data_IF_963064963452
#
_entry.id   IF_963064963452
#
_cell.length_a   1.000
_cell.length_b   1.000
_cell.length_c   1.000
_cell.angle_alpha   90.00
_cell.angle_beta   90.00
_cell.angle_gamma   90.00
#
_symmetry.space_group_name_H-M   'P 1'
#
loop_
_entity.id
_entity.type
_entity.pdbx_description
1 polymer ?
#
# COMPACT_ATOMS: atom_id res chain seq x y z
N UNK A 1 -24.87 30.45 -18.88
CA UNK A 1 -26.24 30.21 -18.85
C UNK A 1 -25.80 28.91 -17.20
N UNK A 2 -26.77 29.98 -16.58
CA UNK A 2 -26.85 30.05 -15.08
C UNK A 2 -27.22 28.15 -14.70
N UNK A 3 -26.40 27.65 -14.06
CA UNK A 3 -26.88 26.51 -13.57
C UNK A 3 -28.17 26.55 -12.32
N UNK A 4 -29.36 26.37 -12.85
CA UNK A 4 -30.25 26.68 -11.65
C UNK A 4 -29.97 25.45 -10.80
N UNK A 5 -30.34 26.24 -9.19
CA UNK A 5 -29.85 25.41 -8.02
C UNK A 5 -30.85 24.80 -7.46
N UNK A 6 -31.53 23.67 -8.31
CA UNK A 6 -32.72 23.11 -8.36
C UNK A 6 -32.82 22.31 -6.72
N UNK A 7 -34.20 22.07 -6.95
CA UNK A 7 -34.36 21.05 -5.34
C UNK A 7 -33.39 19.93 -5.17
N UNK A 8 -33.56 18.97 -6.57
CA UNK A 8 -32.50 18.00 -6.41
C UNK A 8 -30.81 18.06 -6.33
N UNK A 9 -30.75 19.24 -6.45
CA UNK A 9 -29.21 19.67 -6.26
C UNK A 9 -28.47 20.10 -4.69
N UNK A 10 -30.17 20.69 -4.22
CA UNK A 10 -30.02 20.81 -2.76
C UNK A 10 -30.13 19.45 -1.69
N UNK A 11 -30.85 18.74 -2.54
CA UNK A 11 -30.77 17.14 -1.92
C UNK A 11 -29.25 16.59 -1.53
N UNK A 12 -29.03 16.20 -2.91
CA UNK A 12 -27.66 15.42 -3.33
C UNK A 12 -26.63 16.42 -2.72
N UNK A 13 -26.53 17.84 -2.20
CA UNK A 13 -25.36 18.55 -1.66
C UNK A 13 -25.99 18.20 0.02
N UNK A 14 -26.89 18.17 0.71
CA UNK A 14 -27.27 17.75 1.61
C UNK A 14 -26.92 16.42 2.22
N UNK A 15 -27.18 15.10 1.02
CA UNK A 15 -26.99 13.95 1.40
C UNK A 15 -24.69 13.98 1.39
N UNK A 16 -24.78 14.37 0.64
CA UNK A 16 -22.85 14.47 0.59
C UNK A 16 -22.50 15.59 1.96
N UNK A 17 -22.86 16.64 2.11
CA UNK A 17 -22.98 16.96 3.66
C UNK A 17 -22.71 15.73 4.40
N UNK A 18 -23.94 15.30 4.92
CA UNK A 18 -23.95 14.09 5.56
C UNK A 18 -23.27 12.85 6.02
N UNK A 19 -22.74 12.46 4.85
CA UNK A 19 -21.78 11.20 5.02
C UNK A 19 -20.84 12.01 4.34
N UNK A 20 -20.07 12.80 4.29
CA UNK A 20 -18.79 13.44 4.67
C UNK A 20 -18.60 13.35 6.16
N UNK A 21 -19.46 14.20 6.88
CA UNK A 21 -19.62 14.10 8.51
C UNK A 21 -19.81 12.82 9.15
N UNK A 22 -20.11 12.22 8.80
CA UNK A 22 -20.22 11.04 8.98
C UNK A 22 -18.98 10.20 8.95
N UNK A 23 -18.38 10.04 8.00
CA UNK A 23 -17.00 9.76 7.45
C UNK A 23 -15.47 10.36 8.36
N UNK A 24 -15.90 12.07 8.40
CA UNK A 24 -15.06 12.25 9.31
C UNK A 24 -15.25 12.44 10.59
N UNK A 25 -16.34 11.81 11.37
CA UNK A 25 -16.77 11.54 12.78
C UNK A 25 -16.03 10.05 13.16
N UNK A 26 -15.85 9.33 12.11
CA UNK A 26 -15.80 7.81 12.14
C UNK A 26 -14.32 7.83 12.19
N UNK A 27 -13.15 8.50 11.19
CA UNK A 27 -11.80 9.02 11.39
C UNK A 27 -11.64 9.13 12.43
N UNK A 28 -12.12 10.27 12.83
CA UNK A 28 -11.77 11.19 14.17
C UNK A 28 -11.73 9.88 15.47
N UNK A 29 -13.20 9.68 15.37
CA UNK A 29 -13.09 7.91 16.30
C UNK A 29 -11.68 6.90 16.54
N UNK A 30 -11.61 6.79 15.06
CA UNK A 30 -10.62 5.67 14.82
C UNK A 30 -9.13 6.11 14.68
N UNK A 31 -8.64 7.47 14.97
CA UNK A 31 -7.56 8.04 15.17
C UNK A 31 -7.23 7.94 16.57
N UNK A 32 -8.22 8.13 17.23
CA UNK A 32 -8.65 8.53 19.00
C UNK A 32 -8.45 7.35 19.31
N UNK A 33 -8.89 5.93 19.17
CA UNK A 33 -9.02 4.67 19.16
C UNK A 33 -6.93 4.03 19.19
N UNK A 34 -6.02 4.37 17.92
CA UNK A 34 -5.19 4.43 18.25
C UNK A 34 -4.54 4.89 18.90
N UNK A 35 -4.54 5.88 19.41
CA UNK A 35 -3.98 7.06 20.19
C UNK A 35 -4.16 6.47 21.58
N UNK A 36 -5.32 6.09 22.01
CA UNK A 36 -5.24 5.59 23.17
C UNK A 36 -4.89 4.18 23.10
N UNK A 37 -4.43 3.06 22.42
CA UNK A 37 -4.47 2.39 22.62
C UNK A 37 -2.21 2.31 22.29
N UNK A 38 -1.92 3.04 21.72
CA UNK A 38 -0.53 3.77 22.05
C UNK A 38 -0.39 3.88 23.24
N UNK A 39 -1.02 4.53 23.94
CA UNK A 39 -0.59 5.22 25.28
C UNK A 39 -0.88 3.90 26.59
N UNK A 40 -1.73 3.02 25.91
CA UNK A 40 -1.83 2.27 26.86
C UNK A 40 -0.46 1.13 26.70
N UNK A 41 0.09 1.52 25.38
CA UNK A 41 1.19 0.36 25.59
C UNK A 41 1.98 0.91 26.22
N UNK A 42 2.56 2.60 25.87
CA UNK A 42 3.12 3.41 26.91
C UNK A 42 3.16 2.71 28.78
N UNK A 43 2.09 2.93 29.03
CA UNK A 43 2.00 2.83 30.47
C UNK A 43 1.78 1.62 30.75
N UNK A 44 2.01 0.32 29.91
CA UNK A 44 2.12 -1.10 30.41
C UNK A 44 4.29 -1.26 30.07
N UNK A 45 4.72 -1.00 29.26
CA UNK A 45 5.83 -0.46 29.47
C UNK A 45 6.66 0.29 30.41
N UNK A 46 6.48 1.16 30.50
CA UNK A 46 6.47 2.08 31.71
C UNK A 46 6.49 1.80 33.20
N UNK A 47 5.51 1.10 33.70
CA UNK A 47 5.23 -0.24 34.54
C UNK A 47 5.82 -1.09 35.15
N UNK A 48 6.44 -1.83 33.74
CA UNK A 48 7.01 -2.84 33.67
C UNK A 48 8.63 -2.11 33.64
N UNK A 49 9.37 -1.30 33.33
CA UNK A 49 10.57 -0.88 33.60
C UNK A 49 10.54 0.17 34.59
N UNK A 50 9.62 0.79 35.46
CA UNK A 50 10.10 1.60 36.75
C UNK A 50 9.07 1.24 38.26
N UNK A 51 8.11 0.14 37.93
CA UNK A 51 7.17 -0.48 38.96
C UNK A 51 7.87 -0.51 40.29
N UNK A 52 7.30 -0.55 40.83
CA UNK A 52 7.81 -1.18 42.46
C UNK A 52 7.75 -2.61 42.95
N UNK A 53 6.87 -3.72 42.11
CA UNK A 53 6.76 -4.46 42.30
C UNK A 53 7.23 -5.54 41.03
N UNK A 54 8.73 -5.53 40.50
CA UNK A 54 9.77 -5.92 39.82
C UNK A 54 9.82 -7.50 39.45
N UNK A 55 9.64 -8.07 40.92
CA UNK A 55 10.29 -9.31 40.95
C UNK A 55 9.98 -10.21 40.41
N UNK A 56 8.17 -10.81 39.87
CA UNK A 56 7.89 -11.33 40.11
C UNK A 56 7.12 -11.34 38.89
N UNK A 57 6.78 -10.25 37.89
CA UNK A 57 4.97 -10.57 36.93
C UNK A 57 5.28 -9.99 35.42
N UNK A 58 6.24 -10.72 34.98
CA UNK A 58 6.03 -10.19 33.23
C UNK A 58 4.43 -11.13 32.65
N UNK A 59 4.11 -12.35 33.01
CA UNK A 59 2.54 -12.55 32.07
C UNK A 59 1.95 -12.19 33.55
N UNK A 60 2.51 -11.75 34.97
CA UNK A 60 1.32 -11.19 35.89
C UNK A 60 0.28 -10.00 35.42
N UNK A 61 1.03 -8.86 34.86
CA UNK A 61 0.66 -7.58 35.01
C UNK A 61 -0.29 -7.52 33.79
N UNK A 62 -0.56 -8.05 32.73
CA UNK A 62 -1.55 -8.40 31.76
C UNK A 62 -2.66 -9.03 31.93
N UNK A 63 -3.12 -9.86 32.64
CA UNK A 63 -3.92 -10.65 33.03
C UNK A 63 -4.40 -10.20 34.12
N UNK A 64 -3.73 -9.44 35.55
CA UNK A 64 -4.69 -8.25 36.55
C UNK A 64 -5.14 -7.00 35.78
N UNK A 65 -4.02 -6.79 34.53
CA UNK A 65 -4.84 -5.61 34.01
C UNK A 65 -6.33 -5.48 33.18
N UNK A 66 -5.74 -6.97 32.51
CA UNK A 66 -7.12 -7.43 31.50
C UNK A 66 -8.83 -7.51 32.38
N UNK A 67 -8.63 -7.84 33.84
CA UNK A 67 -9.37 -8.14 34.96
C UNK A 67 -10.09 -6.28 35.21
N UNK A 68 -9.33 -5.97 35.63
CA UNK A 68 -9.69 -4.39 36.07
C UNK A 68 -10.35 -3.57 34.98
N UNK A 69 -9.24 -3.68 33.51
CA UNK A 69 -10.04 -2.48 32.60
C UNK A 69 -11.55 -3.31 32.10
N UNK A 70 -11.26 -4.60 32.12
CA UNK A 70 -12.80 -4.85 31.91
C UNK A 70 -14.04 -4.88 32.75
N UNK A 71 -13.54 -4.92 33.88
CA UNK A 71 -14.20 -4.38 35.36
C UNK A 71 -14.80 -2.89 35.38
N UNK A 72 -13.98 -2.07 35.02
CA UNK A 72 -14.07 -0.63 34.98
C UNK A 72 -14.61 0.22 33.97
N UNK A 73 -13.79 -0.71 32.48
CA UNK A 73 -14.34 0.20 31.02
C UNK A 73 -15.08 -0.61 30.15
N UNK A 74 -15.54 -2.05 30.48
CA UNK A 74 -16.35 -2.73 29.68
C UNK A 74 -15.40 -3.39 28.86
N UNK A 75 -16.36 -4.38 28.09
CA UNK A 75 -15.30 -5.47 27.16
C UNK A 75 -14.49 -4.71 26.11
N UNK A 76 -13.28 -5.13 25.38
CA UNK A 76 -12.40 -4.78 25.28
C UNK A 76 -10.93 -4.63 25.04
N UNK A 77 -10.94 -5.55 26.35
CA UNK A 77 -9.70 -5.32 27.31
C UNK A 77 -9.10 -6.51 27.58
N UNK A 78 -9.17 -7.28 26.36
CA UNK A 78 -8.52 -9.05 26.88
C UNK A 78 -6.94 -9.02 26.63
N UNK A 79 -6.33 -9.78 27.39
CA UNK A 79 -4.73 -9.99 27.46
C UNK A 79 -4.12 -9.77 26.31
N UNK A 80 -4.75 -10.52 25.31
CA UNK A 80 -4.34 -9.95 23.79
C UNK A 80 -4.59 -8.93 23.30
N UNK A 81 -5.50 -7.86 23.64
CA UNK A 81 -5.52 -6.74 23.36
C UNK A 81 -4.40 -5.78 23.90
N UNK A 82 -3.99 -6.01 25.27
CA UNK A 82 -2.98 -5.73 25.60
C UNK A 82 -1.58 -5.92 26.10
N UNK A 83 -1.92 -7.07 25.13
CA UNK A 83 -0.33 -7.38 24.42
C UNK A 83 -0.01 -6.50 23.20
N UNK A 84 -0.99 -6.70 22.31
CA UNK A 84 -0.60 -5.78 21.22
C UNK A 84 -0.79 -4.22 21.24
N UNK A 85 -1.42 -4.05 22.21
CA UNK A 85 -0.89 -2.56 22.54
C UNK A 85 0.65 -2.28 22.78
N UNK A 86 0.99 -2.94 23.95
CA UNK A 86 2.40 -3.09 24.23
C UNK A 86 3.25 -2.96 22.91
N UNK A 87 3.17 -4.44 21.91
CA UNK A 87 3.58 -4.54 20.99
C UNK A 87 3.72 -3.11 20.27
N UNK A 88 2.60 -2.62 20.09
CA UNK A 88 2.37 -1.52 19.25
C UNK A 88 3.34 -0.48 19.24
N UNK A 89 3.22 -0.13 20.76
CA UNK A 89 3.83 1.12 21.28
C UNK A 89 6.02 0.88 20.78
N UNK A 90 6.29 -0.29 21.58
CA UNK A 90 7.31 -1.01 21.02
C UNK A 90 7.84 -0.90 19.30
N UNK A 91 6.72 -1.03 18.52
CA UNK A 91 7.03 -1.08 17.31
C UNK A 91 7.24 -0.01 16.63
N UNK A 92 6.53 0.99 17.36
CA UNK A 92 6.29 2.56 16.60
C UNK A 92 7.28 3.56 17.82
N UNK A 93 8.85 2.62 18.19
CA UNK A 93 9.48 3.91 19.22
C UNK A 93 9.85 4.83 18.44
N UNK A 94 9.91 5.21 16.73
CA UNK A 94 10.41 6.27 16.35
C UNK A 94 9.78 7.70 16.90
N UNK A 95 8.41 7.06 16.91
CA UNK A 95 7.08 8.60 17.75
C UNK A 95 7.50 8.41 18.84
N UNK A 96 7.90 8.01 19.78
CA UNK A 96 8.31 8.17 21.09
C UNK A 96 9.80 8.36 20.71
N UNK A 97 10.74 9.04 20.17
CA UNK A 97 11.92 9.67 20.81
C UNK A 97 11.42 10.91 21.12
N UNK A 98 10.47 12.03 19.52
CA UNK A 98 10.31 12.61 20.19
C UNK A 98 9.13 13.32 21.28
N UNK A 99 8.35 12.39 21.64
CA UNK A 99 6.98 12.50 22.80
C UNK A 99 7.67 12.16 23.93
N UNK A 100 8.62 10.66 24.11
CA UNK A 100 8.61 10.70 25.34
C UNK A 100 10.25 11.61 25.94
N UNK A 101 10.81 11.95 24.88
CA UNK A 101 11.57 13.20 25.75
C UNK A 101 10.75 14.11 26.24
N UNK A 102 9.50 14.68 26.18
CA UNK A 102 8.37 15.30 26.99
C UNK A 102 7.62 14.85 28.25
N UNK A 103 7.65 13.33 28.04
CA UNK A 103 7.14 12.51 28.82
C UNK A 103 8.29 12.29 30.19
N UNK A 104 9.73 12.39 29.81
CA UNK A 104 10.83 11.89 30.67
C UNK A 104 10.93 12.35 32.21
N UNK A 105 9.97 13.19 32.23
CA UNK A 105 9.95 13.83 33.86
C UNK A 105 8.77 14.36 34.41
N UNK A 106 8.43 13.99 35.44
CA UNK A 106 8.80 12.76 36.65
C UNK A 106 7.33 11.44 36.73
N UNK A 107 7.45 10.56 35.74
CA UNK A 107 6.93 9.40 36.06
C UNK A 107 7.30 8.77 37.34
N UNK A 108 7.84 9.37 38.51
CA UNK A 108 8.04 9.24 39.79
C UNK A 108 6.61 9.22 40.60
N UNK A 109 6.13 7.84 40.52
CA UNK A 109 5.10 7.81 41.36
C UNK A 109 4.59 8.26 42.69
N UNK A 110 4.37 9.51 42.96
CA UNK A 110 3.64 9.99 43.90
C UNK A 110 2.83 8.63 44.51
N UNK A 111 3.04 7.72 44.65
CA UNK A 111 1.98 6.58 44.82
C UNK A 111 2.13 6.84 46.28
N UNK A 112 2.45 8.05 47.30
CA UNK A 112 2.73 8.15 48.65
C UNK A 112 1.14 9.20 48.88
N UNK A 113 0.12 8.46 49.69
CA UNK A 113 -0.83 8.83 50.19
C UNK A 113 -1.32 10.30 49.96
N UNK A 114 -2.20 10.82 49.28
CA UNK A 114 -2.75 12.09 49.21
C UNK A 114 -2.27 12.97 49.21
N UNK A 115 -2.50 13.32 47.53
CA UNK A 115 -2.22 14.72 46.87
C UNK A 115 -2.23 15.04 45.43
N UNK A 116 -3.45 15.75 45.17
CA UNK A 116 -3.65 16.49 43.68
C UNK A 116 -3.17 15.75 42.81
N UNK A 117 -4.13 14.92 41.87
CA UNK A 117 -4.24 14.89 40.02
C UNK A 117 -4.14 16.56 39.73
N UNK A 118 -3.12 17.05 39.18
CA UNK A 118 -2.42 17.90 37.71
C UNK A 118 -1.93 18.25 37.57
N UNK A 119 -0.38 17.25 37.00
CA UNK A 119 0.16 17.56 36.23
C UNK A 119 1.03 16.48 34.92
N UNK A 120 0.33 14.81 34.93
CA UNK A 120 0.44 14.17 34.15
C UNK A 120 -0.80 14.37 32.90
N UNK A 121 -2.00 14.64 33.69
CA UNK A 121 -3.05 14.78 32.44
C UNK A 121 -3.15 16.07 31.05
N UNK A 122 -2.41 17.16 32.09
CA UNK A 122 -2.23 18.03 31.33
C UNK A 122 -0.90 17.90 30.40
N UNK A 123 -0.49 17.27 30.73
CA UNK A 123 0.62 16.68 29.71
C UNK A 123 0.22 15.75 28.48
N UNK A 124 -0.98 14.43 29.02
CA UNK A 124 -1.22 14.02 28.03
C UNK A 124 -2.63 14.79 26.87
N UNK A 125 -3.02 15.95 27.63
CA UNK A 125 -3.65 16.82 26.77
C UNK A 125 -2.94 17.55 25.81
N UNK A 126 -1.85 17.69 25.96
CA UNK A 126 -0.66 18.52 25.24
C UNK A 126 -0.75 17.92 24.13
N UNK A 127 -0.15 16.77 24.38
CA UNK A 127 0.38 15.41 23.54
C UNK A 127 -0.60 15.03 22.79
N UNK A 128 -1.26 14.66 22.87
CA UNK A 128 -2.54 13.91 21.65
C UNK A 128 -2.66 14.60 20.73
N UNK A 129 -3.09 15.57 20.64
CA UNK A 129 -2.78 16.66 19.47
C UNK A 129 -1.97 16.36 18.34
N UNK A 130 -0.88 15.96 18.45
CA UNK A 130 0.40 15.99 18.26
C UNK A 130 0.49 14.29 17.92
N UNK A 131 0.12 13.29 18.65
CA UNK A 131 0.21 11.74 18.72
C UNK A 131 -1.68 11.74 17.31
N UNK A 132 -2.28 12.57 17.32
CA UNK A 132 -3.51 12.46 16.24
C UNK A 132 -3.31 13.06 15.02
N UNK A 133 -2.29 13.75 14.74
CA UNK A 133 -1.56 14.06 13.62
C UNK A 133 -0.62 13.20 12.75
N UNK A 134 0.09 12.23 13.29
CA UNK A 134 1.07 11.07 13.59
C UNK A 134 0.30 10.02 12.72
N UNK A 135 -0.84 9.56 13.26
CA UNK A 135 -1.47 8.46 12.71
C UNK A 135 -2.74 8.18 11.87
N UNK A 136 -2.03 7.93 10.96
CA UNK A 136 -2.86 8.14 9.41
C UNK A 136 -4.40 6.95 9.41
N UNK A 137 -3.83 5.88 9.88
CA UNK A 137 -4.87 4.33 9.99
C UNK A 137 -5.24 4.24 10.75
N UNK A 138 -6.63 3.46 10.97
CA UNK A 138 -7.52 2.62 12.15
C UNK A 138 -6.20 1.97 12.53
N UNK A 139 -6.68 1.23 13.93
CA UNK A 139 -6.33 0.51 14.90
C UNK A 139 -6.23 -0.94 14.22
N UNK A 140 -7.67 -1.00 13.33
CA UNK A 140 -7.49 -2.77 12.56
C UNK A 140 -5.92 -2.27 11.51
N UNK A 141 -5.96 -1.39 10.94
CA UNK A 141 -4.70 -1.59 10.33
C UNK A 141 -3.34 -1.88 10.97
N UNK A 142 -3.09 -1.18 12.21
CA UNK A 142 -2.26 -1.51 12.75
C UNK A 142 -2.26 -2.76 13.20
N UNK A 143 -3.12 -3.52 14.01
CA UNK A 143 -3.18 -4.62 14.33
C UNK A 143 -2.60 -5.60 12.84
N UNK A 144 -2.72 -5.15 11.51
CA UNK A 144 -2.07 -6.09 10.62
C UNK A 144 -0.82 -5.90 10.20
N UNK A 145 -0.89 -4.82 10.76
CA UNK A 145 0.87 -4.18 10.37
C UNK A 145 1.81 -5.06 11.34
N UNK A 146 0.94 -5.55 12.56
CA UNK A 146 1.69 -5.81 13.67
C UNK A 146 2.24 -7.15 13.18
N UNK A 147 1.77 -8.00 12.15
CA UNK A 147 1.91 -9.19 11.83
C UNK A 147 3.18 -9.34 10.85
N UNK A 148 3.43 -8.09 10.57
CA UNK A 148 5.05 -7.89 9.75
C UNK A 148 5.97 -8.39 10.85
N UNK A 149 6.91 -9.16 10.05
CA UNK A 149 8.21 -8.72 11.11
C UNK A 149 8.94 -7.96 10.61
N UNK A 150 9.59 -7.32 9.85
CA UNK A 150 10.88 -6.98 9.24
C UNK A 150 10.02 -4.99 9.01
N UNK A 151 10.86 -4.27 10.13
CA UNK A 151 10.40 -2.98 10.22
C UNK A 151 10.60 -1.98 9.00
N UNK A 152 10.86 -2.57 7.75
CA UNK A 152 11.38 -1.70 6.28
C UNK A 152 10.07 -2.15 5.71
N UNK A 153 9.51 -3.62 5.58
CA UNK A 153 8.56 -3.87 4.88
C UNK A 153 7.28 -3.43 5.53
N UNK A 154 7.20 -3.51 6.65
CA UNK A 154 6.09 -2.93 7.70
C UNK A 154 5.83 -0.97 7.11
N UNK A 155 6.93 -0.72 7.51
CA UNK A 155 6.73 0.93 7.28
C UNK A 155 6.58 1.07 5.65
N UNK A 156 7.18 0.38 4.31
CA UNK A 156 6.20 0.36 3.41
C UNK A 156 5.01 0.49 3.10
N UNK A 157 4.21 -0.71 3.92
CA UNK A 157 2.47 -0.96 4.18
C UNK A 157 2.43 -0.35 4.80
N UNK A 158 2.67 0.50 5.66
CA UNK A 158 1.93 1.85 6.41
C UNK A 158 2.04 2.90 5.53
N UNK A 159 2.87 3.48 4.85
CA UNK A 159 2.98 4.13 3.56
C UNK A 159 2.03 4.24 2.93
N UNK A 160 1.80 2.73 2.06
CA UNK A 160 0.99 2.51 0.77
C UNK A 160 -0.69 2.31 1.72
N UNK A 161 -0.52 1.87 2.59
CA UNK A 161 -2.15 2.03 2.89
C UNK A 161 -2.67 3.00 3.06
N UNK A 162 -2.05 3.83 4.02
CA UNK A 162 -2.35 5.08 4.17
C UNK A 162 -2.54 6.27 2.93
N UNK A 163 -1.68 6.52 1.87
CA UNK A 163 -1.49 7.07 0.72
C UNK A 163 -2.27 6.64 -0.63
N UNK A 164 -2.48 5.34 -0.58
CA UNK A 164 -3.52 4.81 -1.51
C UNK A 164 -5.07 4.43 -0.74
N UNK A 165 -5.20 4.97 0.21
CA UNK A 165 -6.17 4.55 1.33
C UNK A 165 -7.09 3.22 1.11
N UNK A 166 -6.44 2.46 1.49
CA UNK A 166 -6.55 1.06 1.65
C UNK A 166 -7.21 1.18 2.88
N UNK A 167 -8.06 -0.28 2.65
CA UNK A 167 -9.19 -0.61 3.13
C UNK A 167 -8.11 -2.06 4.17
N UNK A 168 -8.54 -2.50 5.33
CA UNK A 168 -7.69 -3.44 6.43
C UNK A 168 -7.52 -4.81 5.16
N UNK A 169 -8.68 -5.49 4.42
CA UNK A 169 -8.53 -6.01 3.98
C UNK A 169 -7.87 -6.10 2.57
N UNK A 170 -7.49 -4.86 2.28
CA UNK A 170 -6.88 -4.72 0.87
C UNK A 170 -5.26 -4.74 1.10
N UNK A 171 -4.85 -4.34 2.19
CA UNK A 171 -3.59 -4.15 3.14
C UNK A 171 -3.13 -5.54 3.48
N UNK A 172 -3.84 -6.46 4.01
CA UNK A 172 -4.00 -7.98 3.96
C UNK A 172 -3.72 -8.53 2.88
N UNK A 173 -3.96 -8.38 1.71
CA UNK A 173 -3.88 -8.99 0.56
C UNK A 173 -2.83 -8.34 0.27
N UNK A 174 -2.08 -7.01 -0.08
CA UNK A 174 -1.19 -6.98 -0.35
C UNK A 174 -0.14 -7.15 0.23
N UNK A 175 -0.08 -7.54 1.86
CA UNK A 175 0.94 -7.93 2.83
C UNK A 175 0.82 -9.69 2.39
N UNK A 176 -0.19 -10.05 2.19
CA UNK A 176 0.07 -11.78 1.85
C UNK A 176 0.43 -11.78 0.35
N UNK A 177 0.06 -10.46 -0.53
CA UNK A 177 1.49 -10.99 -2.05
C UNK A 177 2.27 -10.78 -2.01
N UNK A 178 3.00 -10.36 -0.94
CA UNK A 178 4.40 -10.15 -1.00
C UNK A 178 4.58 -8.86 -1.17
N UNK A 179 3.90 -7.98 -1.79
CA UNK A 179 4.26 -6.62 -3.10
C UNK A 179 6.12 -5.98 -2.46
N UNK A 180 5.97 -5.83 -1.20
CA UNK A 180 7.65 -5.70 -1.03
C UNK A 180 8.82 -6.13 -1.49
N UNK A 181 8.62 -7.42 -1.20
CA UNK A 181 9.10 -8.33 -1.92
C UNK A 181 9.49 -8.72 -3.21
N UNK A 182 8.26 -8.69 -4.05
CA UNK A 182 8.51 -8.17 -5.33
C UNK A 182 8.76 -7.00 -5.94
N UNK A 183 8.42 -6.01 -5.61
CA UNK A 183 9.44 -4.59 -5.61
C UNK A 183 10.55 -5.05 -5.28
N UNK A 184 11.40 -5.05 -4.25
CA UNK A 184 12.16 -5.15 -3.86
C UNK A 184 13.16 -6.20 -4.87
N UNK A 185 12.42 -6.84 -5.47
CA UNK A 185 13.58 -8.47 -6.13
C UNK A 185 14.05 -7.43 -7.87
N UNK A 186 12.86 -6.70 -8.30
CA UNK A 186 13.50 -5.76 -9.12
C UNK A 186 14.16 -4.38 -8.90
N UNK A 187 14.66 -4.27 -8.13
CA UNK A 187 15.16 -2.88 -7.55
C UNK A 187 16.37 -3.02 -6.55
N UNK A 188 17.27 -2.21 -6.68
CA UNK A 188 18.90 -2.36 -6.04
C UNK A 188 18.58 -1.91 -4.53
N UNK A 189 19.22 -1.82 -3.79
CA UNK A 189 19.49 -2.13 -2.71
C UNK A 189 19.05 -0.45 -1.83
N UNK A 190 19.32 0.36 -2.54
CA UNK A 190 19.13 1.81 -2.03
C UNK A 190 17.55 2.22 -2.24
N UNK A 191 17.39 1.77 -3.49
CA UNK A 191 16.25 2.28 -4.19
C UNK A 191 15.23 1.63 -2.86
N UNK A 192 15.36 0.00 -2.82
CA UNK A 192 14.47 -0.54 -1.78
C UNK A 192 14.32 0.23 -0.01
N UNK A 193 15.38 0.51 -0.12
CA UNK A 193 15.71 1.78 1.20
C UNK A 193 14.96 3.38 0.99
N UNK A 194 14.44 3.78 0.20
CA UNK A 194 13.90 4.85 -0.34
C UNK A 194 12.22 4.62 -0.62
N UNK A 195 11.97 3.30 -1.12
CA UNK A 195 10.17 2.68 -1.03
C UNK A 195 9.94 2.47 0.84
N UNK A 196 10.82 2.08 1.49
CA UNK A 196 10.41 1.81 3.09
C UNK A 196 10.21 3.72 3.44
N UNK A 197 11.23 4.05 2.58
CA UNK A 197 10.68 5.82 3.74
C UNK A 197 9.53 6.81 2.69
N UNK A 198 9.45 6.71 1.78
CA UNK A 198 8.81 7.46 1.00
C UNK A 198 7.22 6.90 -0.35
N UNK A 199 7.41 5.99 0.06
CA UNK A 199 6.49 4.66 -0.69
C UNK A 199 7.23 4.84 -2.02
N UNK A 200 5.71 3.90 -2.64
CA UNK A 200 6.07 4.25 -4.34
C UNK A 200 6.05 5.55 -4.62
N UNK A 201 7.14 6.42 -5.48
CA UNK A 201 6.64 7.46 -6.21
C UNK A 201 7.03 7.27 -7.28
N UNK A 202 5.90 7.89 -7.72
CA UNK A 202 5.28 7.78 -9.55
C UNK A 202 6.48 8.79 -10.64
N UNK A 203 6.92 8.59 -10.69
CA UNK A 203 8.15 9.34 -11.51
C UNK A 203 8.86 9.14 -13.25
N UNK A 204 8.77 7.89 -13.07
CA UNK A 204 9.17 7.27 -14.66
C UNK A 204 8.40 6.25 -14.64
N UNK A 205 7.77 6.15 -16.17
CA UNK A 205 7.09 4.63 -16.52
C UNK A 205 7.02 3.88 -15.89
N UNK A 206 8.44 3.37 -15.72
CA UNK A 206 8.93 1.80 -15.51
C UNK A 206 8.46 1.68 -14.17
N UNK A 207 8.07 2.91 -13.30
CA UNK A 207 7.49 2.72 -11.71
C UNK A 207 5.91 2.31 -11.75
N UNK A 208 5.42 2.17 -12.75
CA UNK A 208 4.04 2.03 -13.00
C UNK A 208 3.84 0.68 -13.31
N UNK A 209 4.81 -0.40 -13.31
CA UNK A 209 4.77 -1.32 -13.46
C UNK A 209 5.11 -2.49 -12.41
N UNK A 210 4.14 -2.78 -12.16
CA UNK A 210 4.37 -4.07 -11.09
C UNK A 210 4.64 -5.30 -12.15
N UNK A 211 6.06 -5.77 -11.86
CA UNK A 211 6.64 -7.32 -12.05
C UNK A 211 7.20 -7.97 -11.33
N UNK A 212 6.57 -9.15 -10.94
CA UNK A 212 4.87 -9.20 -11.63
C UNK A 212 3.88 -9.18 -11.33
N UNK A 213 2.49 -8.67 -12.52
CA UNK A 213 1.25 -8.22 -11.69
C UNK A 213 0.46 -9.44 -11.38
N UNK A 214 0.39 -9.59 -10.33
CA UNK A 214 -0.68 -10.52 -9.32
C UNK A 214 -2.33 -10.53 -9.83
N UNK A 215 -3.10 -10.98 -9.85
CA UNK A 215 -4.35 -11.02 -9.99
C UNK A 215 -4.99 -12.12 -9.82
N UNK A 216 -4.94 -12.31 -8.76
CA UNK A 216 -5.31 -13.67 -7.61
C UNK A 216 -6.78 -13.00 -7.41
N UNK A 217 -6.92 -11.61 -7.55
CA UNK A 217 -8.40 -11.34 -7.02
C UNK A 217 -9.73 -11.28 -8.15
N UNK A 218 -9.06 -11.99 -9.09
CA UNK A 218 -10.16 -12.01 -10.71
C UNK A 218 -10.90 -13.71 -9.95
N UNK A 219 -10.18 -14.57 -8.84
CA UNK A 219 -11.06 -15.32 -8.34
C UNK A 219 -11.33 -16.70 -9.64
N UNK A 220 -10.60 -16.58 -10.68
CA UNK A 220 -10.56 -17.36 -11.37
C UNK A 220 -10.37 -18.80 -10.89
N UNK A 221 -10.79 -19.74 -11.71
CA UNK A 221 -10.91 -21.26 -11.02
C UNK A 221 -9.36 -21.62 -11.90
N UNK A 222 -8.78 -22.88 -10.94
CA UNK A 222 -7.59 -23.18 -11.80
C UNK A 222 -7.95 -24.10 -12.77
N UNK A 223 -8.21 -23.70 -14.11
CA UNK A 223 -8.22 -24.13 -15.06
C UNK A 223 -6.74 -23.84 -16.01
N UNK A 224 -6.56 -24.94 -16.65
CA UNK A 224 -5.10 -24.98 -17.58
C UNK A 224 -5.03 -23.99 -18.88
N UNK A 225 -6.40 -23.37 -19.25
CA UNK A 225 -6.01 -21.57 -19.71
C UNK A 225 -7.68 -21.32 -19.96
N UNK A 226 -7.33 -20.11 -19.78
CA UNK A 226 -8.62 -18.83 -20.31
C UNK A 226 -8.41 -18.70 -21.59
N UNK A 227 -9.32 -17.70 -22.41
CA UNK A 227 -9.07 -16.53 -23.33
C UNK A 227 -8.71 -15.46 -23.07
N UNK A 228 -8.32 -14.83 -23.66
CA UNK A 228 -7.88 -13.41 -23.79
C UNK A 228 -9.24 -12.55 -23.18
N UNK A 229 -10.34 -12.71 -23.95
CA UNK A 229 -11.95 -12.10 -23.90
C UNK A 229 -12.07 -12.50 -22.27
N UNK A 230 -11.83 -13.67 -22.01
CA UNK A 230 -12.22 -14.04 -20.18
C UNK A 230 -11.59 -13.35 -19.52
N UNK A 231 -10.53 -13.15 -19.96
CA UNK A 231 -9.42 -12.68 -18.43
C UNK A 231 -9.84 -11.04 -18.74
N UNK A 232 -10.06 -10.43 -20.13
CA UNK A 232 -10.69 -8.93 -19.70
C UNK A 232 -11.62 -8.92 -18.94
N UNK A 233 -12.60 -9.61 -19.67
CA UNK A 233 -13.99 -9.71 -18.72
C UNK A 233 -13.95 -10.26 -16.62
N UNK A 234 -13.02 -10.77 -16.92
CA UNK A 234 -12.98 -10.88 -15.38
C UNK A 234 -11.84 -9.34 -14.74
N UNK A 235 -11.05 -8.93 -15.57
CA UNK A 235 -10.66 -7.58 -15.19
C UNK A 235 -11.84 -6.11 -15.24
N UNK A 236 -12.12 -6.43 -16.25
CA UNK A 236 -13.58 -5.56 -16.20
C UNK A 236 -14.43 -5.54 -15.19
N UNK A 237 -14.69 -6.79 -14.58
CA UNK A 237 -15.83 -7.32 -13.29
C UNK A 237 -15.07 -6.95 -12.31
N UNK A 238 -13.63 -6.46 -12.06
CA UNK A 238 -13.07 -6.25 -10.92
C UNK A 238 -12.10 -4.95 -10.96
N UNK A 239 -12.86 -4.32 -12.30
CA UNK A 239 -11.91 -3.01 -12.62
C UNK A 239 -11.77 -2.32 -11.64
N UNK A 240 -12.23 -1.92 -10.19
CA UNK A 240 -11.88 -1.16 -8.89
C UNK A 240 -10.59 -2.06 -8.13
N UNK A 241 -10.67 -3.49 -8.46
CA UNK A 241 -9.17 -3.71 -7.29
C UNK A 241 -8.44 -4.11 -8.56
N UNK A 242 -8.06 -4.10 -9.73
CA UNK A 242 -7.37 -4.24 -10.59
C UNK A 242 -6.84 -2.39 -11.07
N UNK A 243 -7.48 -1.73 -10.79
CA UNK A 243 -6.97 -0.10 -10.80
C UNK A 243 -6.01 -0.10 -9.35
N UNK A 244 -6.54 -0.81 -7.85
CA UNK A 244 -6.16 -0.91 -6.78
C UNK A 244 -4.80 -1.54 -6.93
N UNK A 245 -4.81 -3.03 -7.88
CA UNK A 245 -3.20 -3.51 -7.80
C UNK A 245 -2.57 -2.87 -9.18
N UNK A 246 -3.04 -1.88 -10.01
CA UNK A 246 -2.22 -0.52 -11.11
C UNK A 246 -1.54 0.15 -10.18
N UNK A 247 -2.23 0.71 -9.09
CA UNK A 247 -1.74 2.09 -8.08
C UNK A 247 -2.12 2.89 -8.10
N UNK A 248 -1.56 4.54 -7.86
CA UNK A 248 -2.39 5.52 -8.20
C UNK A 248 -2.64 6.31 -9.11
N UNK A 249 -3.00 6.79 -9.49
CA UNK A 249 -3.45 8.01 -10.73
C UNK A 249 -4.12 7.43 -11.92
N UNK A 250 -4.62 6.24 -11.95
CA UNK A 250 -5.07 5.42 -13.08
C UNK A 250 -6.75 5.97 -12.48
N UNK A 251 -7.21 6.32 -14.13
CA UNK A 251 -8.28 7.18 -14.39
C UNK A 251 -8.42 5.88 -15.58
N UNK A 252 -9.85 5.49 -15.32
CA UNK A 252 -10.69 4.65 -16.40
C UNK A 252 -10.78 5.01 -17.57
N UNK A 253 -10.51 5.19 -19.05
CA UNK A 253 -11.25 5.81 -20.16
C UNK A 253 -12.40 4.84 -21.18
N UNK A 254 -11.63 3.55 -21.09
CA UNK A 254 -12.42 2.88 -22.10
C UNK A 254 -11.92 1.37 -22.29
N UNK A 255 -12.37 0.65 -22.61
CA UNK A 255 -12.48 -0.96 -22.35
C UNK A 255 -12.66 -1.40 -24.56
N UNK A 256 -11.45 -2.12 -25.28
CA UNK A 256 -12.09 -2.90 -26.53
C UNK A 256 -12.08 -1.68 -27.59
N UNK A 257 -11.21 -0.59 -26.96
CA UNK A 257 -11.25 0.84 -28.04
C UNK A 257 -9.99 0.59 -28.96
N UNK A 258 -11.30 0.74 -30.24
CA UNK A 258 -11.80 0.69 -31.86
C UNK A 258 -10.57 2.26 -31.87
N UNK A 259 -9.96 1.24 -33.22
CA UNK A 259 -8.75 2.34 -33.76
C UNK A 259 -9.16 1.76 -35.52
N UNK A 260 -9.62 2.25 -36.59
CA UNK A 260 -10.05 2.29 -37.68
C UNK A 260 -8.22 2.48 -38.67
N UNK A 261 -8.02 2.56 -39.36
CA UNK A 261 -7.12 2.75 -40.36
C UNK A 261 -6.91 2.50 -41.71
N UNK A 262 -7.76 3.16 -42.04
CA UNK A 262 -8.71 2.90 -43.74
C UNK A 262 -9.40 2.00 -43.32
N UNK A 263 -9.67 0.35 -43.88
CA UNK A 263 -10.24 -0.65 -44.43
C UNK A 263 -10.04 -1.66 -43.02
N UNK A 264 -8.71 -1.22 -42.05
CA UNK A 264 -8.52 -2.30 -40.68
C UNK A 264 -9.07 -2.33 -39.53
N UNK A 265 -9.25 -2.57 -38.72
CA UNK A 265 -10.01 -2.32 -37.43
C UNK A 265 -8.86 -2.91 -36.44
N UNK A 266 -8.55 -2.61 -35.47
CA UNK A 266 -7.70 -2.76 -34.21
C UNK A 266 -8.26 -2.35 -33.75
N UNK A 267 -7.87 -2.73 -31.82
CA UNK A 267 -8.48 -3.12 -30.64
C UNK A 267 -7.64 -2.70 -29.68
N UNK A 268 -7.78 -1.74 -28.60
CA UNK A 268 -6.80 -1.85 -27.82
C UNK A 268 -7.78 -2.30 -26.20
N UNK A 269 -7.45 -3.27 -25.45
CA UNK A 269 -7.96 -3.89 -24.53
C UNK A 269 -8.28 -3.23 -23.55
N UNK A 270 -7.68 -2.25 -22.88
CA UNK A 270 -7.81 -1.36 -22.00
C UNK A 270 -6.65 0.06 -21.93
N UNK A 271 -7.62 1.25 -21.83
CA UNK A 271 -7.25 2.33 -21.81
C UNK A 271 -7.30 2.98 -20.39
N UNK A 272 -6.08 3.46 -20.10
CA UNK A 272 -6.32 4.32 -19.12
C UNK A 272 -5.57 5.49 -19.50
N UNK A 273 -5.73 6.74 -18.37
CA UNK A 273 -4.84 7.99 -18.02
C UNK A 273 -4.41 7.34 -16.69
N UNK A 274 -3.05 8.63 -16.20
CA UNK A 274 -2.56 8.30 -15.43
C UNK A 274 -2.63 10.31 -15.03
N UNK A 275 -3.50 10.70 -13.53
CA UNK A 275 -3.03 12.01 -13.37
C UNK A 275 -2.07 12.19 -12.54
N UNK A 276 -0.86 11.24 -12.53
CA UNK A 276 0.08 12.10 -11.57
C UNK A 276 1.22 11.93 -12.46
N UNK A 277 1.70 11.17 -13.82
CA UNK A 277 2.12 11.28 -14.53
C UNK A 277 1.87 11.91 -15.93
N UNK A 278 0.48 12.71 -15.87
CA UNK A 278 -0.18 13.23 -16.70
C UNK A 278 0.07 12.69 -18.43
N UNK A 279 -0.17 11.17 -18.51
CA UNK A 279 0.21 10.27 -19.39
C UNK A 279 -1.37 9.45 -19.51
N UNK A 280 -1.66 8.84 -20.97
CA UNK A 280 -2.13 7.53 -21.63
C UNK A 280 -1.36 6.36 -20.85
N UNK A 281 -1.98 5.80 -20.92
CA UNK A 281 -1.69 3.96 -20.34
C UNK A 281 -2.49 3.10 -20.88
N UNK A 282 -1.89 2.31 -22.59
CA UNK A 282 -2.69 1.74 -22.77
C UNK A 282 -1.96 0.13 -22.33
N UNK A 283 -3.41 -1.40 -22.20
CA UNK A 283 -2.92 -2.06 -21.65
C UNK A 283 -3.80 -2.93 -22.28
N UNK A 284 -3.00 -4.26 -23.36
CA UNK A 284 -3.24 -5.34 -23.78
C UNK A 284 -2.74 -6.32 -23.42
N UNK A 285 -3.57 -7.56 -23.17
CA UNK A 285 -3.12 -9.09 -22.64
C UNK A 285 -3.09 -9.80 -23.46
N UNK A 286 -2.07 -10.74 -22.97
CA UNK A 286 -1.60 -11.98 -24.08
C UNK A 286 -1.25 -12.54 -23.25
N UNK A 287 -2.16 -14.36 -23.35
CA UNK A 287 -1.94 -15.65 -22.90
C UNK A 287 -0.84 -15.67 -23.21
N UNK A 288 -0.08 -16.26 -24.41
CA UNK A 288 0.94 -16.95 -24.88
C UNK A 288 2.10 -16.13 -24.93
N UNK A 289 3.22 -16.45 -25.62
CA UNK A 289 4.63 -16.00 -25.45
C UNK A 289 4.33 -14.24 -26.15
N UNK A 290 4.95 -13.69 -25.64
CA UNK A 290 4.81 -11.98 -26.46
C UNK A 290 5.53 -11.97 -27.86
N UNK A 291 5.30 -11.35 -28.82
CA UNK A 291 5.42 -12.07 -29.98
C UNK A 291 6.06 -10.43 -31.01
N UNK A 292 6.54 -10.60 -31.58
CA UNK A 292 7.24 -8.76 -32.45
C UNK A 292 5.81 -8.98 -32.64
N UNK A 293 4.95 -8.91 -33.40
CA UNK A 293 3.84 -8.34 -33.54
C UNK A 293 2.94 -7.65 -32.71
N UNK A 294 2.89 -7.87 -31.35
CA UNK A 294 2.03 -7.53 -30.57
C UNK A 294 3.04 -6.20 -29.94
N UNK A 295 4.15 -6.51 -29.95
CA UNK A 295 5.04 -4.95 -29.75
C UNK A 295 4.53 -4.24 -30.69
N UNK A 296 4.89 -4.26 -32.16
CA UNK A 296 4.71 -3.55 -33.36
C UNK A 296 3.28 -2.55 -33.11
N UNK A 297 2.26 -3.66 -32.51
CA UNK A 297 0.65 -3.48 -32.54
C UNK A 297 0.60 -2.15 -31.70
N UNK A 298 1.59 -2.57 -30.63
CA UNK A 298 1.60 -1.55 -29.51
C UNK A 298 2.17 -0.58 -29.64
N UNK A 299 2.96 -0.79 -30.00
CA UNK A 299 4.08 0.68 -30.94
C UNK A 299 3.08 1.37 -31.61
N UNK A 300 2.50 1.24 -32.63
CA UNK A 300 1.40 1.64 -33.41
C UNK A 300 0.08 2.21 -32.75
N UNK A 301 -0.26 1.92 -31.82
CA UNK A 301 -1.68 2.65 -30.52
C UNK A 301 -0.53 3.87 -29.59
N UNK A 302 0.69 3.44 -29.45
CA UNK A 302 1.19 4.61 -28.49
C UNK A 302 1.70 5.84 -29.43
N UNK A 303 1.96 5.61 -30.95
CA UNK A 303 1.80 6.82 -31.41
C UNK A 303 1.27 7.41 -32.10
N UNK A 304 -0.21 6.63 -31.92
CA UNK A 304 -1.50 7.35 -32.42
C UNK A 304 -1.95 7.77 -31.39
N UNK A 305 -2.25 7.67 -30.25
CA UNK A 305 -2.49 8.23 -29.22
C UNK A 305 -1.12 9.84 -29.26
N UNK A 306 0.04 9.50 -28.82
CA UNK A 306 0.90 10.50 -29.07
C UNK A 306 0.47 11.62 -29.93
N UNK A 307 0.16 11.23 -31.38
CA UNK A 307 0.34 12.19 -32.42
C UNK A 307 -1.55 12.55 -32.38
N UNK A 308 -2.38 12.33 -32.36
CA UNK A 308 -3.93 12.95 -32.36
C UNK A 308 -4.89 12.63 -31.62
N UNK A 309 -4.23 12.06 -29.65
CA UNK A 309 -5.12 12.29 -28.55
C UNK A 309 -4.76 12.52 -28.07
N UNK A 310 -3.06 12.46 -27.75
CA UNK A 310 -2.72 13.77 -26.31
C UNK A 310 -2.65 14.99 -26.83
N UNK A 311 -2.96 15.85 -25.69
CA UNK A 311 -2.42 17.54 -25.72
C UNK A 311 -0.98 17.76 -25.42
N UNK A 312 -0.95 18.73 -25.60
CA UNK A 312 0.62 19.30 -25.94
C UNK A 312 1.43 19.20 -24.52
N UNK A 313 0.14 19.67 -23.41
CA UNK A 313 0.91 19.37 -22.14
C UNK A 313 0.81 17.69 -21.18
N UNK A 314 0.67 17.12 -22.11
CA UNK A 314 0.41 16.09 -21.71
C UNK A 314 2.10 15.19 -22.37
N UNK A 315 2.79 14.41 -20.80
CA UNK A 315 3.44 13.36 -21.02
C UNK A 315 3.43 12.08 -22.34
N UNK A 316 4.08 11.19 -22.81
CA UNK A 316 4.39 10.27 -23.86
C UNK A 316 3.65 9.01 -23.19
N UNK A 317 2.66 8.85 -24.15
CA UNK A 317 1.76 7.38 -24.25
C UNK A 317 2.77 6.00 -23.70
N UNK A 318 2.03 5.56 -22.43
CA UNK A 318 2.79 4.26 -22.26
C UNK A 318 2.31 3.13 -22.59
N UNK A 319 2.71 1.91 -23.42
CA UNK A 319 2.38 1.05 -22.97
C UNK A 319 2.53 -0.33 -22.29
N UNK A 320 1.83 -0.97 -21.71
CA UNK A 320 1.85 -2.14 -21.59
C UNK A 320 1.35 -3.23 -22.08
N UNK A 321 2.22 -4.46 -22.11
CA UNK A 321 1.61 -5.49 -22.51
C UNK A 321 2.30 -6.40 -21.60
N UNK A 322 0.80 -7.30 -21.35
CA UNK A 322 0.49 -8.17 -19.96
C UNK A 322 1.05 -9.43 -20.13
N UNK A 323 1.22 -10.07 -20.18
CA UNK A 323 1.79 -11.65 -20.69
C UNK A 323 2.41 -12.70 -19.47
N UNK A 324 1.72 -14.17 -19.97
CA UNK A 324 2.13 -15.11 -19.46
C UNK A 324 3.63 -15.45 -19.35
N UNK A 325 4.29 -15.44 -20.52
CA UNK A 325 5.39 -15.63 -20.60
C UNK A 325 5.99 -13.75 -21.23
N UNK A 326 7.36 -13.54 -20.70
CA UNK A 326 7.98 -12.42 -21.25
C UNK A 326 9.53 -12.78 -21.54
N UNK A 327 9.94 -12.24 -22.74
CA UNK A 327 11.48 -12.66 -23.68
C UNK A 327 11.96 -11.01 -23.78
N UNK A 328 12.87 -10.66 -22.66
CA UNK A 328 13.32 -9.57 -22.67
C UNK A 328 14.29 -9.08 -23.66
N UNK A 329 15.16 -10.06 -24.62
CA UNK A 329 16.03 -10.12 -25.92
C UNK A 329 15.06 -9.49 -26.98
N UNK A 330 13.23 -10.20 -26.83
CA UNK A 330 12.66 -10.04 -28.48
C UNK A 330 12.60 -8.44 -28.00
N UNK A 331 12.25 -7.97 -26.95
CA UNK A 331 11.36 -6.73 -26.38
C UNK A 331 12.40 -5.90 -26.93
N UNK A 332 13.56 -5.44 -26.28
CA UNK A 332 14.70 -5.24 -26.50
C UNK A 332 15.37 -4.81 -28.45
N UNK A 333 15.03 -5.91 -28.80
CA UNK A 333 15.55 -6.13 -30.43
C UNK A 333 14.07 -5.34 -30.97
N UNK A 334 12.51 -5.62 -30.38
CA UNK A 334 11.62 -5.43 -31.44
C UNK A 334 11.56 -3.67 -31.87
N UNK A 335 11.66 -3.37 -30.42
CA UNK A 335 11.52 -2.16 -29.77
C UNK A 335 12.53 -0.73 -29.93
N UNK A 336 11.77 0.81 -30.21
CA UNK A 336 13.79 1.33 -30.35
C UNK A 336 13.93 2.00 -28.60
N UNK A 337 15.09 2.41 -28.78
CA UNK A 337 15.07 2.38 -27.30
C UNK A 337 14.72 3.77 -26.75
N UNK A 338 14.05 4.57 -27.39
CA UNK A 338 13.23 5.80 -26.92
C UNK A 338 11.70 5.28 -26.67
N UNK A 339 11.42 3.94 -27.00
CA UNK A 339 9.67 3.98 -26.84
C UNK A 339 9.53 3.31 -25.35
N UNK A 340 8.16 3.91 -24.85
CA UNK A 340 7.66 4.16 -23.74
C UNK A 340 6.72 2.69 -23.48
N UNK A 341 7.17 1.59 -23.91
CA UNK A 341 6.71 0.04 -24.49
C UNK A 341 7.19 -0.83 -23.64
N UNK A 342 6.39 -1.74 -22.37
CA UNK A 342 6.54 -2.10 -21.99
C UNK A 342 6.29 -3.75 -21.65
N UNK A 343 6.93 -5.00 -21.70
CA UNK A 343 6.49 -6.12 -21.52
C UNK A 343 6.19 -6.34 -19.71
N UNK A 344 5.07 -6.62 -19.40
CA UNK A 344 5.06 -7.24 -18.02
C UNK A 344 4.93 -8.85 -17.74
N UNK A 345 4.97 -10.03 -16.75
CA UNK A 345 4.46 -10.92 -16.54
C UNK A 345 3.85 -10.58 -15.74
N UNK A 346 2.25 -11.15 -15.64
CA UNK A 346 0.96 -11.41 -14.87
C UNK A 346 0.74 -12.68 -14.26
N UNK A 347 0.92 -12.72 -12.98
CA UNK A 347 0.65 -14.20 -12.50
C UNK A 347 -0.63 -14.20 -11.70
N UNK A 348 -1.39 -15.28 -12.43
CA UNK A 348 -3.10 -15.45 -11.76
C UNK A 348 -2.59 -15.74 -10.28
N UNK A 349 -1.46 -16.77 -9.64
CA UNK A 349 -1.54 -17.11 -8.30
C UNK A 349 -0.01 -16.34 -7.62
N UNK A 350 -0.03 -16.18 -6.59
CA UNK A 350 0.95 -15.90 -5.93
C UNK A 350 2.27 -16.99 -5.69
N UNK A 351 3.07 -16.92 -6.27
CA UNK A 351 4.55 -18.12 -5.96
C UNK A 351 4.86 -18.02 -4.62
N UNK A 352 4.94 -18.87 -3.49
CA UNK A 352 4.97 -19.19 -1.65
C UNK A 352 5.93 -17.95 -1.24
N UNK A 353 5.66 -17.41 -0.56
CA UNK A 353 6.20 -16.22 0.23
C UNK A 353 7.88 -16.85 0.50
N UNK A 354 7.81 -18.25 0.55
CA UNK A 354 9.20 -19.24 0.75
C UNK A 354 9.94 -19.16 -0.53
N UNK A 355 9.46 -19.31 -1.59
CA UNK A 355 10.42 -19.12 -2.76
C UNK A 355 10.30 -17.65 -3.12
N UNK A 356 9.71 -16.61 -3.25
CA UNK A 356 10.17 -15.40 -3.14
C UNK A 356 11.42 -14.90 -1.99
N UNK A 357 11.21 -15.40 -0.84
CA UNK A 357 12.20 -15.02 0.22
C UNK A 357 13.88 -16.08 -0.70
N UNK A 358 13.79 -17.16 -0.93
CA UNK A 358 14.90 -17.52 -1.46
C UNK A 358 15.39 -17.21 -2.97
N UNK A 359 14.36 -16.98 -3.70
CA UNK A 359 14.88 -15.84 -4.93
C UNK A 359 15.73 -14.78 -4.53
N UNK A 360 14.88 -14.15 -3.86
CA UNK A 360 15.64 -12.09 -3.13
C UNK A 360 17.01 -13.08 -2.47
N UNK A 361 17.14 -13.93 -1.58
CA UNK A 361 18.33 -14.61 -1.38
C UNK A 361 19.64 -15.01 -1.92
N UNK A 362 18.82 -15.88 -3.22
CA UNK A 362 20.17 -16.49 -3.80
C UNK A 362 20.25 -15.29 -5.03
N UNK A 363 19.48 -14.27 -5.47
CA UNK A 363 20.37 -12.89 -6.58
C UNK A 363 21.05 -11.78 -5.44
N UNK A 364 20.53 -11.84 -4.19
CA UNK A 364 21.60 -10.98 -3.50
C UNK A 364 22.67 -11.89 -3.16
N UNK A 365 23.23 -12.71 -3.02
CA UNK A 365 24.25 -13.43 -3.13
C UNK A 365 25.06 -13.32 -4.09
N UNK A 366 24.09 -13.47 -5.43
CA UNK A 366 24.92 -13.62 -6.89
C UNK A 366 25.50 -12.10 -7.20
N UNK A 367 24.42 -10.91 -6.62
CA UNK A 367 25.18 -9.65 -6.65
C UNK A 367 26.35 -9.31 -6.03
N UNK A 368 26.72 -9.78 -4.89
CA UNK A 368 27.56 -10.15 -3.78
C UNK A 368 29.05 -10.83 -4.72
N UNK A 369 28.68 -11.75 -5.15
CA UNK A 369 29.40 -12.16 -5.95
C UNK A 369 30.71 -11.66 -6.54
N UNK A 370 29.51 -11.21 -8.01
CA UNK A 370 29.89 -10.39 -8.55
C UNK A 370 30.53 -8.53 -8.52
N UNK A 371 29.74 -8.18 -7.55
CA UNK A 371 30.63 -6.82 -6.72
C UNK A 371 32.20 -7.16 -6.66
N UNK A 372 32.13 -8.43 -6.18
CA UNK A 372 33.77 -8.85 -5.35
C UNK A 372 34.43 -9.43 -6.60
N UNK A 373 33.93 -9.60 -7.90
CA UNK A 373 34.96 -9.43 -9.09
C UNK A 373 35.17 -8.21 -9.79
N UNK A 374 34.32 -6.89 -9.60
CA UNK A 374 34.75 -6.01 -10.07
C UNK A 374 35.48 -4.81 -9.23
N UNK A 375 35.63 -5.17 -8.04
CA UNK A 375 36.43 -4.64 -6.99
C UNK A 375 37.38 -4.88 -6.77
N UNK A 376 38.04 -6.26 -7.42
CA UNK A 376 39.65 -7.01 -7.57
C UNK A 376 40.34 -6.83 -8.65
N UNK A 377 40.14 -5.61 -9.54
CA UNK A 377 40.17 -5.71 -10.91
C UNK A 377 41.17 -3.96 -10.87
#
# INVERSE_FOLDING_TARGET
MDEVFDFNSLVALCRETHTTMQQRAARSVNIELVVRNWLFGWYIVEYQQNGADRAEYGRSVLKKLSVALTENLGRGFSERSLEQYRKFYQTHLEISQTVSAKFKSPFALSLSEGAKIPQTLSRISLTVPELTQKFELSWSHYVSLLTVDHPEERRFYEIEAASNSWSVRELERQIGSSLYERLALSRNKEEVRTLSKKGLVLEKAADLIKDPLVLEFLELEERTSYSEDELEEAIIDKLEQFLLELGKGFLFEARQKRFTFDNDHFYVDLVFYNRLLRCYVLLDLKRDKLTHKDLGQMQMYVNHFDRHVKTEDEQPTIGIVLCHRKNDALVELTLPKNANIFASKYQLYLPSKEDLKKQLESITEELERDGARYSGS
#
